data_IF_140018937381
#
_entry.id   IF_140018937381
#
_cell.length_a   1.000
_cell.length_b   1.000
_cell.length_c   1.000
_cell.angle_alpha   90.00
_cell.angle_beta   90.00
_cell.angle_gamma   90.00
#
_symmetry.space_group_name_H-M   'P 1'
#
loop_
_entity.id
_entity.type
_entity.pdbx_description
1 polymer ?
#
# COMPACT_ATOMS: atom_id res chain seq x y z
N UNK A 1 -30.45 -4.70 2.74
CA UNK A 1 -30.94 -5.39 4.52
C UNK A 1 -29.89 -5.25 4.85
N UNK A 2 -29.21 -3.91 5.98
CA UNK A 2 -28.48 -3.76 6.58
C UNK A 2 -27.90 -5.04 7.46
N UNK A 3 -27.13 -5.69 7.77
CA UNK A 3 -26.57 -6.52 8.60
C UNK A 3 -24.98 -6.25 9.66
N UNK A 4 -24.83 -7.49 11.28
CA UNK A 4 -24.10 -6.67 12.14
C UNK A 4 -22.45 -6.11 11.23
N UNK A 5 -22.08 -7.13 10.06
CA UNK A 5 -21.36 -7.12 9.00
C UNK A 5 -20.64 -5.76 8.46
N UNK A 6 -22.08 -5.17 7.89
CA UNK A 6 -21.76 -4.04 7.37
C UNK A 6 -20.80 -3.13 7.65
N UNK A 7 -20.92 -2.51 9.70
CA UNK A 7 -20.46 -2.02 10.69
C UNK A 7 -18.80 -2.50 9.93
N UNK A 8 -18.98 -3.51 10.53
CA UNK A 8 -17.35 -3.95 10.54
C UNK A 8 -16.75 -3.91 8.82
N UNK A 9 -16.99 -4.08 8.04
CA UNK A 9 -16.72 -4.20 6.47
C UNK A 9 -16.49 -2.89 6.23
N UNK A 10 -17.18 -1.51 6.53
CA UNK A 10 -17.00 -0.38 6.24
C UNK A 10 -15.76 0.59 7.24
N UNK A 11 -15.45 -0.15 8.46
CA UNK A 11 -14.27 -0.39 9.44
C UNK A 11 -12.95 -0.55 8.54
N UNK A 12 -13.26 -1.77 8.10
CA UNK A 12 -12.17 -2.44 7.65
C UNK A 12 -11.70 -2.26 6.33
N UNK A 13 -12.79 -1.39 5.23
CA UNK A 13 -12.42 -0.59 3.97
C UNK A 13 -11.68 0.71 4.43
N UNK A 14 -12.24 1.21 5.17
CA UNK A 14 -11.85 2.34 5.24
C UNK A 14 -10.27 2.29 6.12
N UNK A 15 -10.03 1.47 6.78
CA UNK A 15 -8.70 1.12 7.42
C UNK A 15 -7.46 0.88 5.83
N UNK A 16 -8.26 -0.04 5.04
CA UNK A 16 -7.56 -0.66 3.69
C UNK A 16 -7.28 0.62 2.72
N UNK A 17 -8.42 1.63 3.08
CA UNK A 17 -7.75 2.93 2.40
C UNK A 17 -6.57 3.62 2.49
N UNK A 18 -6.64 4.13 4.12
CA UNK A 18 -5.82 4.68 4.62
C UNK A 18 -4.55 4.02 4.65
N UNK A 19 -4.31 2.77 4.88
CA UNK A 19 -3.03 1.79 4.77
C UNK A 19 -2.58 2.53 3.22
N UNK A 20 -3.27 1.80 2.33
CA UNK A 20 -3.41 1.88 0.46
C UNK A 20 -2.72 3.13 0.30
N UNK A 21 -2.92 3.96 1.12
CA UNK A 21 -2.70 5.57 0.50
C UNK A 21 -1.50 5.81 1.47
N UNK A 22 -1.22 5.04 2.54
CA UNK A 22 0.28 5.42 3.05
C UNK A 22 1.42 4.63 2.29
N UNK A 23 0.80 3.25 1.80
CA UNK A 23 1.93 2.50 0.90
C UNK A 23 2.07 3.05 -0.09
N UNK A 24 1.25 3.67 -1.20
CA UNK A 24 1.55 4.86 -2.06
C UNK A 24 2.04 5.68 -1.81
N UNK A 25 1.87 6.26 -1.15
CA UNK A 25 3.21 7.71 -0.63
C UNK A 25 4.31 7.16 -0.55
N UNK A 26 4.89 6.28 0.42
CA UNK A 26 5.82 5.39 0.49
C UNK A 26 6.72 5.18 -0.64
N UNK A 27 5.74 4.43 -1.55
CA UNK A 27 6.45 4.03 -2.77
C UNK A 27 6.95 5.02 -3.67
N UNK A 28 6.01 6.10 -3.89
CA UNK A 28 6.48 7.76 -4.23
C UNK A 28 8.14 8.29 -3.87
N UNK A 29 7.90 8.34 -2.31
CA UNK A 29 9.28 8.98 -1.88
C UNK A 29 10.75 7.54 -1.85
N UNK A 30 10.25 6.37 -2.08
CA UNK A 30 11.41 5.32 -2.47
C UNK A 30 11.71 5.99 -4.22
N UNK A 31 11.08 6.41 -4.91
CA UNK A 31 11.39 6.52 -6.26
C UNK A 31 12.12 7.85 -6.11
N UNK A 32 11.03 9.41 -5.16
CA UNK A 32 12.16 9.78 -5.47
C UNK A 32 13.73 10.13 -4.64
N UNK A 33 13.95 9.61 -3.68
CA UNK A 33 15.17 8.94 -3.13
C UNK A 33 15.99 8.43 -4.13
N UNK A 34 15.78 7.64 -5.10
CA UNK A 34 16.32 7.15 -6.37
C UNK A 34 16.71 7.95 -7.20
N UNK A 35 15.67 8.65 -7.34
CA UNK A 35 15.86 10.04 -8.65
C UNK A 35 17.12 10.55 -7.94
N UNK A 36 17.12 11.44 -6.98
CA UNK A 36 17.86 12.27 -6.16
C UNK A 36 19.45 11.59 -5.96
N UNK A 37 19.49 10.43 -5.77
CA UNK A 37 20.46 9.79 -5.64
C UNK A 37 20.98 9.22 -7.26
N UNK A 38 20.65 9.09 -8.37
CA UNK A 38 21.42 8.85 -9.54
C UNK A 38 21.33 10.76 -10.06
N UNK A 39 21.25 11.34 -9.25
CA UNK A 39 21.22 12.98 -9.79
C UNK A 39 22.26 13.30 -9.25
N UNK A 40 22.55 12.97 -7.88
CA UNK A 40 23.59 13.04 -7.69
C UNK A 40 25.05 12.17 -8.11
N UNK A 41 24.66 11.38 -8.49
CA UNK A 41 25.63 10.13 -9.74
C UNK A 41 26.19 10.95 -10.58
N UNK A 42 24.89 11.15 -11.22
CA UNK A 42 25.17 11.99 -12.70
C UNK A 42 26.20 13.37 -12.05
N UNK A 43 25.98 14.13 -11.44
CA UNK A 43 26.48 15.64 -11.36
C UNK A 43 28.52 15.29 -11.03
N UNK A 44 28.42 13.77 -9.87
CA UNK A 44 29.73 13.21 -9.28
C UNK A 44 30.54 13.01 -10.54
N UNK A 45 29.58 12.02 -12.02
CA UNK A 45 30.10 11.88 -13.24
C UNK A 45 30.37 13.11 -13.63
N UNK A 46 29.62 13.91 -13.83
CA UNK A 46 29.87 15.54 -14.43
C UNK A 46 31.72 16.25 -14.03
N UNK A 47 31.44 16.14 -13.13
CA UNK A 47 32.15 16.80 -11.65
C UNK A 47 33.85 15.94 -11.88
N UNK A 48 33.97 15.13 -12.36
CA UNK A 48 34.94 14.25 -13.02
C UNK A 48 35.06 14.49 -14.31
N UNK A 49 34.27 14.18 -14.92
CA UNK A 49 34.49 14.68 -16.44
C UNK A 49 35.28 16.08 -16.68
N UNK A 50 34.42 16.73 -15.96
CA UNK A 50 35.28 18.39 -15.80
C UNK A 50 37.11 18.20 -15.93
N UNK A 51 36.73 17.66 -14.65
CA UNK A 51 38.06 17.37 -14.25
C UNK A 51 39.57 16.84 -15.04
N UNK A 52 39.08 15.89 -15.62
CA UNK A 52 39.63 14.96 -16.53
C UNK A 52 39.81 16.32 -17.74
N UNK A 53 38.99 16.49 -18.23
CA UNK A 53 39.21 17.55 -19.19
C UNK A 53 40.35 18.56 -19.45
N UNK A 54 40.40 18.95 -18.10
CA UNK A 54 41.43 20.22 -17.84
C UNK A 54 43.04 19.93 -18.16
N UNK A 55 43.16 20.87 -18.78
CA UNK A 55 44.79 20.27 -19.31
C UNK A 55 45.92 20.94 -17.76
N UNK A 56 45.51 21.70 -17.03
CA UNK A 56 46.02 22.14 -16.30
C UNK A 56 45.68 21.72 -14.99
N UNK A 57 45.76 21.53 -13.81
CA UNK A 57 45.29 21.32 -12.50
C UNK A 57 45.85 21.65 -11.57
N UNK A 58 45.07 22.47 -10.72
CA UNK A 58 45.76 23.16 -9.65
C UNK A 58 45.60 22.64 -8.31
N UNK A 59 46.50 22.24 -7.73
CA UNK A 59 46.20 22.02 -6.00
C UNK A 59 44.93 22.17 -5.41
N UNK A 60 44.36 23.75 -5.51
CA UNK A 60 42.96 23.89 -5.25
C UNK A 60 41.64 23.01 -5.66
N UNK A 61 41.44 22.62 -7.24
CA UNK A 61 40.79 22.28 -8.00
C UNK A 61 40.96 20.48 -7.11
N UNK A 62 42.16 19.83 -6.87
CA UNK A 62 42.38 18.86 -6.47
C UNK A 62 41.38 18.75 -5.19
N UNK A 63 41.99 19.78 -3.90
CA UNK A 63 41.34 20.18 -2.94
C UNK A 63 39.57 19.83 -2.73
N UNK A 64 38.99 21.03 -3.46
CA UNK A 64 37.70 20.94 -4.14
C UNK A 64 36.95 19.89 -4.61
N UNK A 65 37.54 19.27 -5.78
CA UNK A 65 37.05 17.69 -5.73
C UNK A 65 36.92 17.21 -4.75
N UNK A 66 37.83 16.50 -3.80
CA UNK A 66 37.81 15.55 -3.08
C UNK A 66 36.72 16.14 -1.68
N UNK A 67 36.76 17.50 -1.47
CA UNK A 67 35.70 17.78 -0.58
C UNK A 67 34.27 17.97 -1.55
N UNK A 68 34.12 17.85 -2.61
CA UNK A 68 33.17 17.76 -3.21
C UNK A 68 32.33 16.28 -3.25
N UNK A 69 33.34 15.40 -3.81
CA UNK A 69 33.20 13.97 -3.42
C UNK A 69 32.95 12.71 -2.43
N UNK A 70 33.44 13.55 -1.14
CA UNK A 70 33.13 13.48 0.23
C UNK A 70 31.84 13.93 0.64
N UNK A 71 31.02 14.75 -0.26
CA UNK A 71 29.89 15.48 0.58
C UNK A 71 28.96 14.85 -0.18
N UNK A 72 28.98 14.40 -1.49
CA UNK A 72 28.52 13.57 -1.96
C UNK A 72 28.04 12.23 -1.83
N UNK A 73 29.31 11.27 -1.50
CA UNK A 73 29.42 10.00 -0.57
C UNK A 73 28.46 9.72 0.66
N UNK A 74 28.66 11.05 1.15
CA UNK A 74 27.96 11.37 2.79
C UNK A 74 26.40 11.43 2.12
N UNK A 75 26.09 12.19 1.15
CA UNK A 75 25.08 12.14 0.80
C UNK A 75 23.94 11.03 0.26
N UNK A 76 24.73 10.54 -0.76
CA UNK A 76 24.39 8.73 -0.70
C UNK A 76 24.15 8.08 0.20
N UNK A 77 25.12 8.08 1.18
CA UNK A 77 24.84 6.91 2.39
C UNK A 77 23.68 7.67 3.17
N UNK A 78 23.22 8.31 3.10
CA UNK A 78 22.18 9.22 3.78
C UNK A 78 20.99 8.60 3.18
N UNK A 79 21.18 8.70 1.92
CA UNK A 79 19.97 8.55 0.96
C UNK A 79 19.87 6.78 0.74
N UNK A 80 20.50 6.08 0.44
CA UNK A 80 20.55 4.53 0.85
C UNK A 80 19.96 4.27 2.18
N UNK A 81 20.40 5.16 3.48
CA UNK A 81 20.32 5.08 5.23
C UNK A 81 18.17 5.27 4.17
N UNK A 82 18.02 5.99 4.10
CA UNK A 82 16.69 6.45 4.16
C UNK A 82 15.46 5.35 3.25
N UNK A 83 16.19 5.01 2.09
CA UNK A 83 15.60 4.07 1.02
C UNK A 83 15.66 2.96 1.80
N UNK A 84 16.59 2.26 2.37
CA UNK A 84 16.60 1.14 3.85
C UNK A 84 15.31 0.90 4.82
N UNK A 85 15.21 2.57 5.33
CA UNK A 85 14.23 2.21 6.24
C UNK A 85 12.74 2.58 5.29
N UNK A 86 12.07 3.27 4.23
CA UNK A 86 11.48 3.13 3.62
C UNK A 86 10.79 1.97 2.93
N UNK A 87 12.07 1.22 2.87
CA UNK A 87 11.73 -0.04 2.05
C UNK A 87 11.24 -1.02 3.02
N UNK A 88 12.07 -1.32 4.64
CA UNK A 88 10.89 -1.92 5.33
C UNK A 88 9.73 -1.19 6.05
N UNK A 89 9.14 0.23 6.11
CA UNK A 89 8.23 0.76 6.56
C UNK A 89 6.88 -0.07 4.91
N UNK A 90 7.35 0.20 4.12
CA UNK A 90 6.80 -0.27 2.39
C UNK A 90 6.37 -2.18 2.85
N UNK A 91 7.16 -2.72 3.09
CA UNK A 91 6.99 -4.24 3.59
C UNK A 91 5.85 -4.62 5.12
N UNK A 92 6.12 -3.26 5.65
CA UNK A 92 5.21 -3.55 7.09
C UNK A 92 3.51 -2.88 6.59
N UNK A 93 3.53 -1.65 5.28
CA UNK A 93 2.65 -1.34 5.15
C UNK A 93 1.52 -2.48 3.92
N UNK A 94 2.35 -3.24 3.37
CA UNK A 94 1.86 -4.19 2.06
C UNK A 94 1.43 -5.17 3.10
N UNK A 95 1.91 -5.73 4.75
CA UNK A 95 1.56 -6.57 5.13
C UNK A 95 0.09 -6.02 5.71
N UNK A 96 0.01 -4.70 6.20
CA UNK A 96 -1.03 -4.18 7.20
C UNK A 96 -2.28 -3.95 5.62
N UNK A 97 -2.19 -3.59 4.70
CA UNK A 97 -2.73 -3.76 3.62
C UNK A 97 -3.64 -4.97 3.33
N UNK A 98 -2.72 -6.33 3.22
CA UNK A 98 -3.28 -7.16 2.71
C UNK A 98 -4.29 -8.06 4.12
N UNK A 99 -3.75 -7.69 5.47
CA UNK A 99 -4.17 -7.83 5.85
C UNK A 99 -5.89 -7.62 6.40
N UNK A 100 -5.74 -5.78 5.98
CA UNK A 100 -7.54 -4.99 6.24
C UNK A 100 -7.86 -5.75 4.79
N UNK A 101 -7.62 -6.57 4.19
CA UNK A 101 -7.82 -6.66 2.80
C UNK A 101 -8.59 -7.77 2.95
N UNK A 102 -8.20 -8.70 3.74
CA UNK A 102 -8.59 -10.21 4.25
C UNK A 102 -9.09 -10.08 4.94
N UNK A 103 -9.87 -9.12 6.12
CA UNK A 103 -10.59 -9.16 6.93
C UNK A 103 -11.95 -8.36 6.14
N UNK A 104 -11.78 -7.51 5.60
CA UNK A 104 -12.81 -7.03 4.13
C UNK A 104 -13.30 -8.10 3.83
N UNK A 105 -13.09 -9.07 2.99
CA UNK A 105 -13.39 -10.47 2.37
C UNK A 105 -14.00 -11.44 3.46
N UNK A 106 -13.46 -11.43 4.59
CA UNK A 106 -13.67 -12.46 5.77
C UNK A 106 -15.34 -12.19 6.17
N UNK A 107 -15.57 -10.43 5.79
CA UNK A 107 -16.69 -10.21 6.25
C UNK A 107 -17.98 -9.99 5.37
N UNK A 108 -17.74 -10.20 4.28
CA UNK A 108 -18.50 -9.84 2.97
C UNK A 108 -19.01 -11.07 2.90
N UNK A 109 -17.70 -12.60 3.41
CA UNK A 109 -17.90 -13.89 2.91
C UNK A 109 -19.02 -13.96 4.29
N UNK A 110 -19.09 -13.38 5.71
CA UNK A 110 -19.90 -13.91 6.17
C UNK A 110 -21.02 -13.31 6.24
N UNK A 111 -21.25 -12.15 5.63
CA UNK A 111 -22.55 -11.17 5.22
C UNK A 111 -23.11 -11.74 4.36
N UNK A 112 -22.11 -12.21 3.38
CA UNK A 112 -23.46 -12.50 1.88
C UNK A 112 -23.32 -14.34 2.61
N UNK A 113 -23.21 -15.12 3.56
CA UNK A 113 -23.62 -16.20 4.12
C UNK A 113 -24.63 -16.06 4.87
N UNK A 114 -24.89 -15.07 5.85
CA UNK A 114 -26.39 -14.57 6.92
C UNK A 114 -27.22 -14.08 5.78
N UNK A 115 -27.07 -13.72 4.44
CA UNK A 115 -28.39 -12.94 3.53
C UNK A 115 -28.59 -14.01 3.04
N UNK A 116 -27.37 -15.12 2.59
CA UNK A 116 -28.09 -16.21 1.61
C UNK A 116 -29.09 -17.63 3.17
N UNK A 117 -28.42 -17.28 4.20
CA UNK A 117 -28.92 -18.29 5.11
C UNK A 117 -30.90 -17.42 5.54
N UNK A 118 -30.85 -16.48 5.35
CA UNK A 118 -31.84 -15.46 5.61
C UNK A 118 -32.73 -15.92 4.73
N UNK A 119 -32.42 -15.86 3.73
CA UNK A 119 -33.31 -15.37 2.50
C UNK A 119 -33.97 -16.87 2.22
N UNK A 120 -32.96 -18.11 2.64
CA UNK A 120 -33.60 -19.66 2.21
C UNK A 120 -34.36 -19.74 3.71
N UNK A 121 -34.38 -19.46 4.65
CA UNK A 121 -35.22 -19.47 5.30
C UNK A 121 -36.96 -18.59 5.65
N UNK A 122 -36.51 -17.58 4.46
CA UNK A 122 -37.79 -17.16 4.20
C UNK A 122 -38.14 -17.72 3.21
N UNK A 123 -37.91 -18.71 2.09
CA UNK A 123 -38.21 -19.27 0.70
C UNK A 123 -38.51 -20.29 1.76
N UNK A 124 -38.12 -21.39 2.75
CA UNK A 124 -38.90 -22.31 3.45
C UNK A 124 -40.65 -21.42 4.35
N UNK A 125 -40.34 -20.56 5.27
CA UNK A 125 -41.42 -19.83 5.67
C UNK A 125 -42.90 -19.81 4.30
N UNK A 126 -42.35 -19.28 3.29
CA UNK A 126 -42.87 -18.66 2.38
C UNK A 126 -43.83 -19.99 1.84
N UNK A 127 -43.18 -21.26 1.63
CA UNK A 127 -43.52 -22.47 1.14
C UNK A 127 -44.27 -22.71 1.91
N UNK A 128 -43.64 -23.10 3.55
CA UNK A 128 -44.81 -23.76 4.65
C UNK A 128 -46.17 -22.83 4.35
N UNK A 129 -46.09 -21.75 4.56
CA UNK A 129 -47.51 -20.86 4.24
C UNK A 129 -48.15 -21.38 3.30
N UNK A 130 -47.73 -21.52 2.29
CA UNK A 130 -48.53 -21.55 1.01
C UNK A 130 -48.96 -23.30 1.39
N UNK A 131 -48.33 -24.06 1.44
CA UNK A 131 -48.89 -25.60 1.90
C UNK A 131 -49.93 -25.35 2.93
N UNK A 132 -49.52 -24.73 4.04
CA UNK A 132 -51.06 -24.40 5.06
C UNK A 132 -51.85 -24.07 4.29
N UNK A 133 -52.03 -22.74 3.55
CA UNK A 133 -53.08 -22.43 2.77
C UNK A 133 -53.79 -23.72 2.03
N UNK A 134 -52.99 -24.14 1.19
CA UNK A 134 -53.58 -25.07 -0.01
C UNK A 134 -54.17 -26.38 0.99
N UNK A 135 -53.66 -26.71 2.25
CA UNK A 135 -53.98 -27.72 3.02
C UNK A 135 -55.77 -27.24 3.84
N UNK A 136 -55.36 -25.79 4.39
CA UNK A 136 -56.83 -25.49 5.00
C UNK A 136 -57.66 -25.23 3.48
N UNK A 137 -57.57 -24.92 2.51
CA UNK A 137 -58.36 -25.21 1.06
C UNK A 137 -59.39 -25.98 0.80
N UNK A 138 -58.66 -27.48 1.10
CA UNK A 138 -58.67 -28.72 1.08
C UNK A 138 -59.97 -29.09 2.13
N UNK A 139 -60.23 -28.65 3.31
CA UNK A 139 -60.78 -28.66 4.51
C UNK A 139 -62.09 -28.18 4.28
N UNK A 140 -61.92 -27.09 3.16
CA UNK A 140 -63.69 -26.44 3.21
C UNK A 140 -64.08 -26.72 1.62
#
# INVERSE_FOLDING_TARGET
MKTKWDALIKKYDAAYQEELKALLWSVSEIEKAHENKATLEEQEADSWRKLSEREYLYSGDLAFDGEFRFSVAKLKERLDCAIAELKTDEAELKSRVAECARLVKKYEFLRDKDLLGYANAREVDEADELEDWVMNSRSE
#
